data_IF_388220046632
#
_entry.id   IF_388220046632
#
_cell.length_a   1.000
_cell.length_b   1.000
_cell.length_c   1.000
_cell.angle_alpha   90.00
_cell.angle_beta   90.00
_cell.angle_gamma   90.00
#
_symmetry.space_group_name_H-M   'P 1'
#
loop_
_entity.id
_entity.type
_entity.pdbx_description
1 polymer ?
#
# COMPACT_ATOMS: atom_id res chain seq x y z
N UNK A 1 0.48 21.68 -11.98
CA UNK A 1 1.30 22.58 -11.44
C UNK A 1 0.17 22.79 -9.70
N UNK A 2 0.28 23.51 -8.80
CA UNK A 2 -0.10 23.34 -7.52
C UNK A 2 -1.54 24.22 -7.33
N UNK A 3 -2.78 24.10 -7.37
CA UNK A 3 -3.80 24.68 -6.67
C UNK A 3 -3.62 25.57 -5.96
N UNK A 4 -3.01 25.48 -4.87
CA UNK A 4 -2.72 26.80 -3.63
C UNK A 4 -1.52 26.17 -3.31
N UNK A 5 -0.90 27.75 -3.11
CA UNK A 5 0.36 27.55 -2.68
C UNK A 5 0.67 28.58 -1.36
N UNK A 6 1.17 28.29 -0.20
CA UNK A 6 0.91 29.12 0.97
C UNK A 6 2.52 28.83 1.08
N UNK A 7 3.24 30.13 2.11
CA UNK A 7 4.80 30.28 2.17
C UNK A 7 4.17 31.14 4.01
N UNK A 8 5.10 30.70 4.56
CA UNK A 8 5.03 31.36 5.88
C UNK A 8 6.47 31.01 6.97
N UNK A 9 6.23 31.58 7.77
CA UNK A 9 7.58 31.19 8.75
C UNK A 9 7.72 29.49 9.15
N UNK A 10 6.90 28.73 8.94
CA UNK A 10 7.10 27.79 9.44
C UNK A 10 7.28 26.69 7.94
N UNK A 11 6.83 26.97 6.49
CA UNK A 11 7.49 26.95 5.72
C UNK A 11 6.35 26.61 4.42
N UNK A 12 6.53 25.64 3.42
CA UNK A 12 5.79 25.84 2.67
C UNK A 12 4.71 24.65 2.24
N UNK A 13 3.19 25.13 2.29
CA UNK A 13 2.25 24.20 2.33
C UNK A 13 1.90 24.05 0.38
N UNK A 14 1.59 22.90 0.07
CA UNK A 14 0.92 22.64 -1.57
C UNK A 14 -0.40 22.20 -1.43
N UNK A 15 -0.98 22.58 -2.43
CA UNK A 15 -2.26 21.62 -2.59
C UNK A 15 -2.28 21.63 -4.13
N UNK A 16 -2.77 20.20 -4.69
CA UNK A 16 -2.74 19.63 -5.80
C UNK A 16 -3.90 19.44 -6.37
N UNK A 17 -3.97 19.64 -7.71
CA UNK A 17 -5.51 18.92 -8.18
C UNK A 17 -5.05 17.79 -8.87
N UNK A 18 -5.71 16.76 -8.99
CA UNK A 18 -5.83 15.71 -9.81
C UNK A 18 -6.49 16.10 -11.18
N UNK A 19 -6.09 15.64 -12.23
CA UNK A 19 -7.17 15.67 -13.90
C UNK A 19 -6.66 14.33 -14.07
N UNK A 20 -8.34 13.58 -14.54
CA UNK A 20 -8.27 12.57 -15.06
C UNK A 20 -8.76 12.25 -16.55
N UNK A 21 -8.45 11.40 -17.25
CA UNK A 21 -8.76 11.78 -18.79
C UNK A 21 -10.28 10.26 -18.60
N UNK A 22 -10.92 10.84 -19.72
CA UNK A 22 -11.93 9.84 -19.92
C UNK A 22 -11.45 8.39 -20.07
N UNK A 23 -12.02 7.38 -19.42
CA UNK A 23 -11.76 6.25 -19.51
C UNK A 23 -11.85 5.27 -21.12
N UNK A 24 -12.94 5.64 -21.53
CA UNK A 24 -12.68 5.37 -23.21
C UNK A 24 -12.59 6.42 -23.73
N UNK A 25 -11.45 7.03 -24.63
CA UNK A 25 -11.01 8.43 -25.51
C UNK A 25 -11.84 8.61 -27.16
N UNK A 26 -12.79 7.60 -26.97
CA UNK A 26 -13.61 7.81 -28.39
C UNK A 26 -14.92 8.02 -27.87
N UNK A 27 -15.40 8.00 -26.65
CA UNK A 27 -17.07 8.11 -26.09
C UNK A 27 -16.17 9.42 -24.79
N UNK A 28 -15.97 10.09 -24.71
CA UNK A 28 -15.00 11.42 -23.79
C UNK A 28 -16.61 11.58 -23.07
N UNK A 29 -17.17 12.05 -21.90
CA UNK A 29 -18.05 12.69 -21.29
C UNK A 29 -18.36 14.07 -22.15
N UNK A 30 -19.12 14.66 -22.38
CA UNK A 30 -19.71 15.68 -23.31
C UNK A 30 -19.34 16.55 -22.44
N UNK A 31 -19.49 16.51 -20.85
CA UNK A 31 -18.92 17.78 -20.05
C UNK A 31 -17.54 17.63 -19.01
N UNK A 32 -16.74 18.31 -19.20
CA UNK A 32 -15.33 18.56 -17.84
C UNK A 32 -16.58 18.29 -16.39
N UNK A 33 -16.16 17.04 -15.87
CA UNK A 33 -16.86 17.11 -14.00
C UNK A 33 -15.56 18.18 -13.65
N UNK A 34 -15.83 19.27 -13.12
CA UNK A 34 -15.44 19.63 -11.90
C UNK A 34 -15.46 19.17 -10.57
N UNK A 35 -14.49 18.31 -10.10
CA UNK A 35 -15.56 17.87 -8.34
C UNK A 35 -14.70 18.86 -7.46
N UNK A 36 -15.25 19.62 -6.38
CA UNK A 36 -14.77 20.35 -5.48
C UNK A 36 -13.66 19.22 -4.59
N UNK A 37 -12.79 20.08 -4.12
CA UNK A 37 -11.50 19.53 -3.04
C UNK A 37 -12.14 18.62 -2.05
N UNK A 38 -11.39 16.89 -2.54
CA UNK A 38 -11.48 16.33 -1.45
C UNK A 38 -10.54 16.64 -0.23
N UNK A 39 -9.56 17.21 -0.45
CA UNK A 39 -8.71 17.27 0.99
C UNK A 39 -8.74 18.42 1.71
N UNK A 40 -7.89 19.19 2.52
CA UNK A 40 -7.87 20.05 3.35
C UNK A 40 -7.50 21.30 2.75
N UNK A 41 -8.25 22.80 2.75
CA UNK A 41 -7.43 23.86 2.40
C UNK A 41 -6.11 24.30 2.37
N UNK A 42 -5.08 24.42 1.69
CA UNK A 42 -3.76 24.37 1.96
C UNK A 42 -3.55 25.40 3.69
N UNK A 43 -4.56 26.35 4.10
CA UNK A 43 -4.46 27.10 5.27
C UNK A 43 -4.68 25.96 6.60
N UNK A 44 -5.40 25.20 6.16
CA UNK A 44 -5.79 24.18 7.30
C UNK A 44 -4.78 22.53 7.35
N UNK A 45 -3.53 22.88 6.43
CA UNK A 45 -2.70 21.75 6.42
C UNK A 45 -1.87 21.77 8.03
N UNK A 46 -1.58 20.61 8.81
CA UNK A 46 -1.06 20.71 10.31
C UNK A 46 0.51 21.88 9.62
N UNK A 47 1.13 22.77 10.51
CA UNK A 47 1.75 23.50 10.10
C UNK A 47 3.81 22.83 11.19
N UNK A 48 3.90 21.57 10.34
CA UNK A 48 4.62 21.04 10.69
C UNK A 48 6.30 20.85 10.30
N UNK A 49 7.67 21.33 10.96
CA UNK A 49 8.70 21.09 10.71
C UNK A 49 8.86 19.71 9.33
N UNK A 50 8.81 18.93 9.37
CA UNK A 50 8.98 17.45 8.77
C UNK A 50 8.18 17.72 7.34
N UNK A 51 8.68 16.82 6.58
CA UNK A 51 7.65 16.68 5.16
C UNK A 51 6.53 16.13 5.05
N UNK A 52 5.22 16.40 5.13
CA UNK A 52 4.16 16.04 5.22
C UNK A 52 3.34 15.63 4.14
N UNK A 53 3.05 14.45 3.23
CA UNK A 53 1.92 15.01 2.32
C UNK A 53 0.48 13.87 2.39
N UNK A 54 -0.35 14.34 2.35
CA UNK A 54 -1.83 13.91 2.51
C UNK A 54 -2.42 13.65 1.51
N UNK A 55 -2.49 12.56 1.01
CA UNK A 55 -3.97 11.95 0.29
C UNK A 55 -5.63 11.76 0.66
N UNK A 56 -6.25 12.50 -0.10
CA UNK A 56 -7.74 12.59 -0.03
C UNK A 56 -7.96 11.22 -0.67
N UNK A 57 -8.71 10.30 0.37
CA UNK A 57 -8.87 8.71 -0.22
C UNK A 57 -10.51 9.00 -0.73
N UNK A 58 -11.30 10.04 -0.38
CA UNK A 58 -12.78 10.59 -1.18
C UNK A 58 -12.73 10.71 -2.77
N UNK A 59 -11.19 10.92 -3.56
CA UNK A 59 -11.01 10.82 -4.46
C UNK A 59 -11.29 9.03 -5.21
N UNK A 60 -11.63 8.39 -4.26
CA UNK A 60 -11.54 6.87 -5.11
C UNK A 60 -13.18 7.12 -5.42
N UNK A 61 -14.02 7.74 -5.07
CA UNK A 61 -15.43 7.70 -4.81
C UNK A 61 -15.54 7.80 -6.93
N UNK A 62 -15.22 9.02 -7.61
CA UNK A 62 -15.39 9.44 -8.68
C UNK A 62 -14.65 8.88 -9.69
N UNK A 63 -13.68 9.00 -9.27
CA UNK A 63 -12.77 7.63 -9.99
C UNK A 63 -13.15 6.24 -10.50
N UNK A 64 -13.63 5.62 -9.44
CA UNK A 64 -14.24 4.27 -9.20
C UNK A 64 -15.65 4.48 -10.04
N UNK A 65 -16.42 5.66 -9.71
CA UNK A 65 -17.34 6.03 -10.92
C UNK A 65 -17.63 6.36 -12.25
N UNK A 66 -16.74 6.77 -12.60
CA UNK A 66 -16.00 6.51 -13.89
C UNK A 66 -15.68 5.19 -14.21
N UNK A 67 -15.18 4.41 -13.75
CA UNK A 67 -14.98 3.02 -14.34
C UNK A 67 -15.98 2.10 -14.46
N UNK A 68 -17.45 2.32 -13.62
CA UNK A 68 -18.52 1.99 -13.62
C UNK A 68 -19.13 2.54 -14.51
N UNK A 69 -19.30 4.03 -14.92
CA UNK A 69 -20.10 4.31 -16.20
C UNK A 69 -19.88 3.86 -17.20
N UNK A 70 -18.03 3.28 -16.85
CA UNK A 70 -17.51 2.93 -18.40
C UNK A 70 -17.61 1.16 -18.45
N UNK A 71 -18.80 0.96 -17.97
CA UNK A 71 -18.30 -0.45 -17.86
C UNK A 71 -17.32 -1.64 -17.54
N UNK A 72 -16.28 -0.37 -17.34
CA UNK A 72 -15.27 -1.27 -17.62
C UNK A 72 -14.09 -2.25 -15.87
N UNK A 73 -15.19 -1.52 -14.92
CA UNK A 73 -14.66 -1.41 -13.45
C UNK A 73 -15.04 -3.31 -12.88
N UNK A 74 -14.47 -4.15 -13.80
CA UNK A 74 -14.54 -5.69 -13.95
C UNK A 74 -13.24 -6.03 -13.80
N UNK A 75 -13.04 -6.78 -13.15
CA UNK A 75 -11.76 -7.96 -13.02
C UNK A 75 -12.04 -9.63 -13.11
N UNK A 76 -11.82 -10.65 -13.88
CA UNK A 76 -11.33 -12.02 -13.08
C UNK A 76 -11.14 -12.25 -11.79
N UNK A 77 -11.90 -12.87 -11.39
CA UNK A 77 -11.34 -13.47 -10.03
C UNK A 77 -9.83 -14.07 -9.87
N UNK A 78 -9.31 -14.49 -10.85
CA UNK A 78 -8.29 -15.26 -10.88
C UNK A 78 -6.94 -14.44 -11.27
N UNK A 79 -7.64 -13.32 -12.01
CA UNK A 79 -6.55 -12.21 -12.09
C UNK A 79 -6.34 -11.03 -11.09
N UNK A 80 -7.02 -11.18 -9.68
CA UNK A 80 -6.69 -10.84 -8.34
C UNK A 80 -5.46 -11.55 -7.94
N UNK A 81 -4.59 -10.66 -7.19
CA UNK A 81 -3.15 -11.31 -6.73
C UNK A 81 -3.42 -11.83 -5.46
N UNK A 82 -2.80 -13.10 -5.51
CA UNK A 82 -2.81 -13.83 -4.43
C UNK A 82 -3.57 -15.36 -4.52
N UNK A 83 -4.46 -15.25 -5.27
CA UNK A 83 -4.68 -16.57 -5.61
C UNK A 83 -6.29 -16.86 -4.84
N UNK A 84 -6.45 -16.15 -3.54
CA UNK A 84 -7.30 -16.47 -2.67
C UNK A 84 -9.07 -16.10 -3.32
N UNK A 85 -9.13 -15.54 -4.57
CA UNK A 85 -10.55 -15.73 -5.01
C UNK A 85 -10.68 -17.01 -6.34
N UNK A 86 -9.59 -17.71 -6.08
CA UNK A 86 -9.41 -18.60 -7.23
C UNK A 86 -11.01 -19.54 -6.93
N UNK A 87 -10.90 -20.12 -5.61
CA UNK A 87 -11.95 -21.21 -5.79
C UNK A 87 -13.55 -20.72 -6.20
N UNK A 88 -13.97 -19.48 -6.34
CA UNK A 88 -14.81 -18.97 -7.15
C UNK A 88 -15.05 -19.29 -8.23
N UNK A 89 -14.53 -19.47 -9.32
CA UNK A 89 -14.23 -20.24 -10.53
C UNK A 89 -13.55 -21.57 -10.79
N UNK A 90 -13.32 -22.33 -9.18
CA UNK A 90 -13.56 -23.52 -9.35
C UNK A 90 -14.69 -24.49 -9.34
N UNK A 91 -14.67 -24.66 -10.72
CA UNK A 91 -15.89 -26.09 -10.90
C UNK A 91 -16.50 -26.81 -9.55
N UNK A 92 -15.49 -27.57 -9.08
CA UNK A 92 -15.69 -28.36 -7.27
C UNK A 92 -16.16 -27.55 -6.54
N UNK A 93 -15.64 -26.79 -5.96
CA UNK A 93 -16.43 -25.74 -5.17
C UNK A 93 -17.66 -25.16 -5.49
N UNK A 94 -18.15 -24.64 -6.73
CA UNK A 94 -19.07 -24.30 -7.12
C UNK A 94 -19.93 -25.35 -7.20
N UNK A 95 -20.04 -26.38 -7.65
CA UNK A 95 -20.95 -27.39 -7.52
C UNK A 95 -21.57 -27.46 -6.11
N UNK A 96 -20.95 -27.63 -5.08
CA UNK A 96 -21.42 -27.60 -4.20
C UNK A 96 -22.34 -26.24 -3.34
N UNK A 97 -21.97 -25.18 -3.92
CA UNK A 97 -23.00 -23.92 -4.03
C UNK A 97 -24.18 -23.88 -4.82
N UNK A 98 -24.07 -24.32 -6.24
CA UNK A 98 -24.87 -24.18 -6.92
C UNK A 98 -25.05 -26.26 -7.43
N UNK A 99 -25.86 -26.73 -6.61
CA UNK A 99 -25.91 -28.26 -7.35
C UNK A 99 -26.58 -28.49 -8.45
N UNK A 100 -27.04 -27.36 -9.17
CA UNK A 100 -27.49 -27.75 -10.74
C UNK A 100 -26.03 -27.74 -11.45
N UNK A 101 -25.15 -27.36 -10.89
CA UNK A 101 -23.84 -27.36 -11.66
C UNK A 101 -23.50 -28.74 -12.47
N UNK A 102 -24.08 -30.00 -10.94
CA UNK A 102 -23.23 -31.25 -11.12
C UNK A 102 -24.18 -32.10 -12.95
N UNK A 103 -24.69 -31.08 -13.63
CA UNK A 103 -25.47 -31.81 -14.48
C UNK A 103 -24.26 -32.07 -15.64
N UNK A 104 -23.69 -31.15 -15.36
CA UNK A 104 -22.29 -30.63 -16.23
C UNK A 104 -21.45 -31.45 -16.54
N UNK A 105 -21.10 -32.48 -15.04
CA UNK A 105 -20.15 -33.35 -14.82
C UNK A 105 -18.74 -32.60 -14.70
N UNK A 106 -17.73 -33.11 -15.38
CA UNK A 106 -16.27 -32.78 -15.20
C UNK A 106 -15.37 -32.10 -16.24
N UNK A 107 -16.22 -31.88 -17.43
CA UNK A 107 -16.18 -30.66 -18.34
C UNK A 107 -16.27 -29.12 -18.19
N UNK A 108 -17.06 -29.41 -17.43
CA UNK A 108 -17.29 -27.92 -16.84
C UNK A 108 -16.71 -26.62 -16.34
N UNK A 109 -16.65 -25.82 -17.24
CA UNK A 109 -15.91 -24.61 -17.38
C UNK A 109 -16.73 -23.21 -16.41
N UNK A 110 -15.91 -22.76 -15.74
CA UNK A 110 -16.43 -21.21 -15.12
C UNK A 110 -15.73 -20.70 -15.20
N UNK A 111 -16.59 -18.98 -15.73
CA UNK A 111 -16.06 -18.14 -15.61
C UNK A 111 -16.68 -16.95 -14.37
N UNK A 112 -15.49 -16.62 -13.48
CA UNK A 112 -16.23 -15.57 -12.90
C UNK A 112 -15.14 -14.26 -13.00
N UNK A 113 -16.13 -13.23 -12.29
CA UNK A 113 -15.68 -11.59 -12.48
C UNK A 113 -16.66 -11.07 -11.45
N UNK A 114 -15.10 -10.16 -10.26
CA UNK A 114 -15.68 -9.28 -9.60
C UNK A 114 -16.09 -7.97 -10.41
N UNK A 115 -17.15 -7.60 -10.30
CA UNK A 115 -17.81 -6.26 -11.28
C UNK A 115 -18.37 -5.50 -10.25
N UNK A 116 -17.75 -4.36 -10.27
CA UNK A 116 -18.33 -2.79 -9.45
C UNK A 116 -19.22 -2.46 -10.15
N UNK A 117 -20.33 -2.41 -9.60
CA UNK A 117 -21.75 -1.69 -10.23
C UNK A 117 -22.15 -0.55 -8.79
N UNK A 118 -21.28 0.15 -7.92
CA UNK A 118 -21.17 1.06 -7.39
C UNK A 118 -19.90 1.56 -6.92
N UNK A 119 -20.22 2.91 -6.72
CA UNK A 119 -18.66 3.54 -6.38
C UNK A 119 -17.88 3.14 -4.90
N UNK A 120 -16.51 2.77 -4.47
CA UNK A 120 -15.73 2.61 -3.61
C UNK A 120 -16.12 3.91 -3.07
N UNK A 121 -16.26 3.66 -1.73
CA UNK A 121 -16.14 4.58 -0.52
C UNK A 121 -15.01 4.38 0.46
N UNK A 122 -14.72 5.54 1.65
CA UNK A 122 -13.51 5.49 2.72
C UNK A 122 -14.29 6.69 3.65
N UNK A 123 -14.98 6.04 4.59
CA UNK A 123 -15.16 6.64 5.45
C UNK A 123 -14.81 6.79 6.70
N UNK A 124 -15.15 7.32 7.96
CA UNK A 124 -14.34 7.52 9.13
C UNK A 124 -14.70 5.84 9.67
N UNK A 125 -13.45 5.06 10.45
CA UNK A 125 -13.61 3.90 11.06
C UNK A 125 -14.11 4.07 12.40
N UNK A 126 -14.42 3.10 13.16
CA UNK A 126 -14.69 2.85 14.55
C UNK A 126 -14.02 3.71 15.52
N UNK A 127 -13.86 3.51 16.97
CA UNK A 127 -13.44 4.16 17.64
C UNK A 127 -12.16 3.90 17.71
N UNK A 128 -10.71 3.97 17.59
CA UNK A 128 -9.41 3.53 18.15
C UNK A 128 -9.69 2.43 18.71
N UNK A 129 -8.65 1.76 18.77
CA UNK A 129 -9.03 0.65 19.88
C UNK A 129 -7.03 0.99 20.49
N UNK A 130 -6.10 1.25 20.18
CA UNK A 130 -4.80 2.56 20.66
C UNK A 130 -4.90 3.60 20.44
N UNK A 131 -4.21 4.29 21.45
CA UNK A 131 -4.31 5.85 21.90
C UNK A 131 -3.82 6.84 20.49
N UNK A 132 -3.26 5.90 19.38
CA UNK A 132 -2.87 6.91 18.66
C UNK A 132 -2.63 6.44 17.62
N UNK A 133 -4.00 5.53 17.05
CA UNK A 133 -4.80 4.86 16.06
C UNK A 133 -5.45 6.03 15.34
N UNK A 134 -5.82 5.93 14.31
CA UNK A 134 -7.29 6.02 13.94
C UNK A 134 -7.55 5.66 12.58
N UNK A 135 -8.73 4.20 12.52
CA UNK A 135 -8.42 3.50 11.58
C UNK A 135 -9.83 4.51 10.48
N UNK A 136 -9.61 4.08 9.27
CA UNK A 136 -10.34 4.46 8.47
C UNK A 136 -11.49 3.59 7.84
N UNK A 137 -12.92 3.20 7.36
CA UNK A 137 -13.43 2.38 6.77
C UNK A 137 -13.49 2.26 5.53
N UNK A 138 -13.07 0.95 4.63
CA UNK A 138 -13.02 0.50 3.03
C UNK A 138 -14.59 0.10 2.97
N UNK A 139 -15.29 0.83 2.30
CA UNK A 139 -16.66 0.22 1.99
C UNK A 139 -16.77 0.27 0.16
N UNK A 140 -17.14 -0.81 -0.09
CA UNK A 140 -17.72 -1.08 -1.26
C UNK A 140 -19.31 -1.61 -1.65
N UNK A 141 -20.00 -0.25 -1.90
CA UNK A 141 -21.68 0.20 -1.22
C UNK A 141 -22.41 -1.24 -2.18
N UNK A 142 -21.86 -1.65 -3.38
CA UNK A 142 -22.13 -2.58 -4.33
C UNK A 142 -21.29 -2.88 -5.12
N UNK A 143 -21.08 -4.70 -5.51
CA UNK A 143 -20.22 -4.92 -6.21
C UNK A 143 -21.37 -6.20 -6.87
N UNK A 144 -20.74 -7.48 -7.68
CA UNK A 144 -21.09 -8.34 -7.67
C UNK A 144 -20.03 -9.72 -8.09
N UNK A 145 -20.34 -11.04 -7.62
CA UNK A 145 -19.82 -11.96 -8.60
C UNK A 145 -20.35 -12.38 -9.67
N UNK A 146 -19.94 -11.79 -11.13
CA UNK A 146 -20.78 -12.27 -12.14
C UNK A 146 -20.38 -13.60 -12.75
N UNK A 147 -20.98 -15.15 -12.73
CA UNK A 147 -20.34 -16.21 -13.22
C UNK A 147 -21.27 -16.41 -14.39
N UNK A 148 -20.61 -16.92 -15.36
CA UNK A 148 -20.76 -17.54 -16.61
C UNK A 148 -19.70 -18.89 -17.28
N UNK A 149 -20.71 -19.51 -17.51
CA UNK A 149 -20.68 -21.27 -17.67
C UNK A 149 -20.04 -21.92 -19.06
N UNK A 150 -19.30 -22.57 -19.23
CA UNK A 150 -19.32 -23.28 -20.93
C UNK A 150 -19.95 -24.70 -20.18
N UNK A 151 -20.50 -25.46 -20.73
CA UNK A 151 -21.52 -26.60 -20.31
C UNK A 151 -20.74 -27.90 -20.83
N UNK A 152 -19.84 -27.47 -21.48
CA UNK A 152 -18.28 -28.72 -21.81
C UNK A 152 -17.42 -27.91 -22.27
N UNK A 153 -16.10 -28.21 -22.31
CA UNK A 153 -14.64 -28.14 -23.10
C UNK A 153 -15.04 -27.66 -24.58
N UNK A 154 -15.80 -28.23 -25.52
CA UNK A 154 -16.03 -28.04 -26.63
C UNK A 154 -16.63 -26.55 -26.85
N UNK A 155 -17.59 -26.14 -26.38
CA UNK A 155 -18.21 -25.28 -26.15
C UNK A 155 -17.78 -23.91 -26.55
N UNK A 156 -18.00 -22.88 -27.38
CA UNK A 156 -17.31 -21.85 -27.63
C UNK A 156 -17.97 -20.38 -27.04
N UNK A 157 -19.23 -20.37 -26.55
CA UNK A 157 -19.67 -19.10 -25.77
C UNK A 157 -20.08 -19.42 -24.21
N UNK A 158 -19.86 -18.60 -23.30
CA UNK A 158 -19.82 -18.72 -21.90
C UNK A 158 -21.46 -18.31 -21.99
N UNK A 159 -21.84 -18.66 -21.07
CA UNK A 159 -23.68 -18.61 -20.69
C UNK A 159 -24.12 -17.97 -19.68
N UNK A 160 -24.33 -16.61 -19.43
CA UNK A 160 -24.47 -16.50 -17.79
C UNK A 160 -25.08 -17.29 -17.50
N UNK A 161 -24.41 -17.60 -15.55
CA UNK A 161 -25.24 -18.60 -15.18
C UNK A 161 -25.77 -17.69 -13.67
N UNK A 162 -24.99 -17.15 -13.08
CA UNK A 162 -25.69 -16.38 -11.67
C UNK A 162 -24.29 -15.68 -11.49
N UNK A 163 -25.24 -14.93 -10.35
CA UNK A 163 -24.64 -13.57 -9.81
C UNK A 163 -24.88 -13.52 -8.52
N UNK A 164 -23.81 -13.63 -7.46
CA UNK A 164 -23.69 -12.67 -6.55
C UNK A 164 -23.84 -11.48 -5.82
N UNK A 165 -24.61 -10.85 -5.92
CA UNK A 165 -24.51 -9.63 -5.29
C UNK A 165 -23.70 -9.03 -4.00
N UNK A 166 -22.94 -8.45 -4.04
CA UNK A 166 -21.78 -8.07 -2.50
C UNK A 166 -21.87 -6.80 -2.26
N UNK A 167 -21.85 -6.37 -1.21
CA UNK A 167 -21.47 -5.47 -0.52
C UNK A 167 -20.33 -5.84 0.63
N UNK A 168 -19.60 -5.10 1.13
CA UNK A 168 -18.57 -5.04 2.05
C UNK A 168 -17.78 -3.71 2.74
N UNK A 169 -17.79 -4.00 3.79
CA UNK A 169 -17.43 -2.70 4.69
C UNK A 169 -16.13 -3.52 6.03
N UNK A 170 -15.21 -2.66 5.61
CA UNK A 170 -14.10 -3.12 6.89
C UNK A 170 -13.18 -1.97 7.44
N UNK A 171 -12.57 -2.08 8.78
CA UNK A 171 -12.09 -0.86 9.31
C UNK A 171 -10.83 -1.57 9.54
N UNK A 172 -10.09 -0.10 8.69
CA UNK A 172 -8.54 -0.17 8.34
C UNK A 172 -7.59 0.49 9.03
N UNK A 173 -6.81 0.16 9.91
CA UNK A 173 -5.90 1.20 10.50
C UNK A 173 -4.22 0.77 9.70
N UNK A 174 -3.49 2.29 9.65
CA UNK A 174 -2.41 2.09 8.59
C UNK A 174 -1.36 2.22 9.85
N UNK A 175 -0.55 1.90 9.19
CA UNK A 175 0.80 1.52 10.42
C UNK A 175 2.42 1.73 9.20
N UNK A 176 3.28 2.03 10.12
CA UNK A 176 4.35 1.78 9.21
C UNK A 176 5.13 0.90 10.13
N UNK A 177 5.95 -0.01 9.05
CA UNK A 177 6.76 -0.99 10.07
C UNK A 177 8.10 -1.14 9.68
N UNK A 178 9.29 -1.44 10.03
CA UNK A 178 10.42 -1.23 10.08
C UNK A 178 10.90 -2.45 9.20
N UNK A 179 11.55 -2.41 8.22
CA UNK A 179 11.93 -3.63 7.59
C UNK A 179 13.62 -4.10 7.59
N UNK A 180 13.81 -3.39 7.31
CA UNK A 180 15.82 -2.98 8.00
C UNK A 180 16.21 -1.67 8.19
N UNK A 181 16.83 -1.07 8.79
CA UNK A 181 17.45 -0.02 9.00
C UNK A 181 16.95 1.06 7.96
N UNK A 182 17.36 0.81 6.92
CA UNK A 182 16.49 1.82 5.73
C UNK A 182 15.12 1.64 5.40
N UNK A 183 14.54 0.79 5.23
CA UNK A 183 13.54 -0.06 4.70
C UNK A 183 12.28 0.09 5.26
N UNK A 184 11.30 0.72 4.99
CA UNK A 184 9.95 0.88 5.77
C UNK A 184 9.04 0.27 4.49
N UNK A 185 7.96 0.26 4.92
CA UNK A 185 6.93 -0.38 5.06
C UNK A 185 5.43 -0.05 5.55
N UNK A 186 4.81 0.43 4.88
CA UNK A 186 3.02 0.51 5.22
C UNK A 186 2.71 -0.75 5.03
N UNK A 187 1.87 -0.92 6.43
CA UNK A 187 1.21 -2.48 6.68
C UNK A 187 -0.03 -1.61 6.69
N UNK A 188 -1.54 -2.16 5.89
CA UNK A 188 -2.92 -1.75 5.87
C UNK A 188 -3.41 -3.01 6.96
N UNK A 189 -3.77 -2.55 8.35
CA UNK A 189 -4.12 -3.77 9.03
C UNK A 189 -5.73 -3.74 8.89
N UNK A 190 -6.38 -4.67 8.02
CA UNK A 190 -7.59 -4.60 8.34
C UNK A 190 -8.22 -5.59 9.50
N UNK A 191 -8.76 -4.57 10.02
CA UNK A 191 -9.21 -4.98 11.73
C UNK A 191 -10.44 -6.07 11.39
N UNK A 192 -10.92 -6.14 12.68
CA UNK A 192 -11.91 -7.74 12.31
C UNK A 192 -12.10 -8.12 11.03
N UNK A 193 -13.50 -8.85 11.61
CA UNK A 193 -14.25 -9.58 10.29
C UNK A 193 -14.85 -8.60 9.39
N UNK A 194 -14.53 -8.87 8.29
CA UNK A 194 -14.97 -8.01 6.41
C UNK A 194 -16.81 -7.92 6.97
N UNK A 195 -17.31 -7.22 7.09
CA UNK A 195 -19.21 -6.81 6.81
C UNK A 195 -19.37 -7.32 5.57
N UNK A 196 -19.27 -8.58 5.28
CA UNK A 196 -19.81 -8.83 3.77
C UNK A 196 -21.76 -9.40 3.68
N UNK A 197 -22.14 -8.53 2.94
CA UNK A 197 -23.95 -8.98 2.90
C UNK A 197 -23.61 -8.99 1.10
N UNK A 198 -24.76 -10.01 0.89
CA UNK A 198 -24.87 -10.47 -0.38
C UNK A 198 -26.09 -12.04 -0.46
N UNK A 199 -26.54 -11.83 -1.94
CA UNK A 199 -27.35 -12.59 -2.11
C UNK A 199 -26.62 -13.54 -3.50
N UNK A 200 -26.84 -14.62 -3.75
CA UNK A 200 -26.39 -15.52 -5.13
C UNK A 200 -28.01 -15.55 -5.77
N UNK A 201 -27.78 -15.70 -7.49
CA UNK A 201 -29.10 -15.87 -7.87
C UNK A 201 -28.92 -16.31 -9.15
N UNK A 202 -29.71 -17.15 -9.79
CA UNK A 202 -29.84 -17.48 -11.34
C UNK A 202 -29.56 -16.14 -12.05
N UNK A 203 -29.11 -16.40 -13.43
CA UNK A 203 -28.93 -15.11 -14.03
C UNK A 203 -30.35 -15.13 -14.76
N UNK A 204 -31.32 -14.15 -15.28
CA UNK A 204 -32.28 -14.20 -15.52
C UNK A 204 -32.77 -15.01 -16.80
N UNK A 205 -32.22 -15.45 -17.73
CA UNK A 205 -32.42 -16.72 -18.75
C UNK A 205 -31.71 -17.71 -18.63
N UNK A 206 -31.77 -17.55 -17.62
CA UNK A 206 -30.76 -19.53 -17.35
C UNK A 206 -32.05 -20.31 -16.62
N UNK A 207 -32.22 -21.09 -17.02
CA UNK A 207 -33.39 -22.37 -16.32
C UNK A 207 -32.54 -23.34 -15.78
N UNK A 208 -32.21 -23.57 -14.49
CA UNK A 208 -31.98 -24.40 -13.75
C UNK A 208 -33.05 -25.47 -13.53
N UNK A 209 -32.29 -26.41 -13.82
CA UNK A 209 -33.13 -27.86 -13.48
C UNK A 209 -33.19 -28.31 -11.72
N UNK A 210 -32.16 -27.70 -11.07
CA UNK A 210 -32.17 -27.30 -9.07
C UNK A 210 -32.19 -26.02 -9.04
N UNK A 211 -33.27 -25.20 -8.24
CA UNK A 211 -33.11 -24.53 -8.20
C UNK A 211 -32.58 -23.53 -6.74
N UNK A 212 -32.47 -24.82 -5.74
CA UNK A 212 -31.17 -24.46 -4.67
C UNK A 212 -29.86 -24.27 -4.99
N UNK A 213 -30.19 -22.66 -4.11
CA UNK A 213 -28.69 -22.54 -4.09
C UNK A 213 -27.96 -22.35 -2.48
N UNK A 214 -26.69 -22.93 -2.34
CA UNK A 214 -26.28 -22.52 -1.09
C UNK A 214 -25.72 -21.45 -0.56
N UNK A 215 -26.87 -20.57 0.01
CA UNK A 215 -26.39 -18.99 0.17
C UNK A 215 -25.10 -18.59 1.05
N UNK A 216 -25.25 -19.53 2.10
CA UNK A 216 -24.32 -19.87 3.35
C UNK A 216 -22.65 -19.93 2.62
N UNK A 217 -22.58 -21.26 2.01
CA UNK A 217 -21.61 -21.32 1.26
C UNK A 217 -21.12 -20.73 0.60
N UNK A 218 -21.80 -19.79 -0.41
CA UNK A 218 -21.48 -19.00 -0.86
C UNK A 218 -21.20 -17.60 -0.30
N UNK A 219 -21.36 -17.16 0.84
CA UNK A 219 -21.42 -16.06 1.36
C UNK A 219 -19.38 -16.12 2.72
N UNK A 220 -19.58 -17.66 2.83
CA UNK A 220 -18.07 -17.86 3.27
C UNK A 220 -16.91 -18.03 2.71
N UNK A 221 -17.47 -18.30 0.86
CA UNK A 221 -16.16 -18.34 0.21
C UNK A 221 -15.49 -17.09 0.16
N UNK A 222 -17.07 -15.57 -0.58
CA UNK A 222 -16.73 -14.34 -0.18
C UNK A 222 -15.93 -14.46 0.86
N UNK A 223 -16.28 -14.26 2.08
CA UNK A 223 -15.55 -14.23 3.14
C UNK A 223 -14.15 -15.00 3.00
N UNK A 224 -13.75 -16.07 2.97
CA UNK A 224 -12.42 -16.84 2.80
C UNK A 224 -11.39 -15.87 2.02
N UNK A 225 -12.43 -15.80 0.44
CA UNK A 225 -11.64 -15.18 0.15
C UNK A 225 -10.66 -13.54 0.24
N UNK A 226 -11.65 -12.56 0.72
CA UNK A 226 -11.53 -11.45 0.94
C UNK A 226 -10.78 -11.83 2.33
N UNK A 227 -10.96 -12.27 3.42
CA UNK A 227 -10.00 -12.24 4.64
C UNK A 227 -8.09 -12.84 4.26
N UNK A 228 -8.32 -13.86 2.82
CA UNK A 228 -7.06 -14.43 2.43
C UNK A 228 -6.39 -13.04 1.45
N UNK A 229 -7.17 -12.63 1.12
CA UNK A 229 -6.58 -11.43 0.27
C UNK A 229 -6.34 -10.10 1.10
N UNK A 230 -6.89 -9.94 2.47
CA UNK A 230 -6.46 -8.93 3.21
C UNK A 230 -5.75 -9.21 4.21
N UNK A 231 -5.56 -10.17 5.15
CA UNK A 231 -4.78 -10.85 6.17
C UNK A 231 -3.53 -11.43 5.80
N UNK A 232 -3.54 -11.67 4.40
CA UNK A 232 -2.05 -12.71 4.55
C UNK A 232 -1.45 -12.34 2.92
N UNK A 233 -2.55 -11.45 2.12
CA UNK A 233 -2.32 -11.25 0.87
C UNK A 233 -1.59 -10.13 0.78
N UNK A 234 -1.56 -9.58 -0.61
CA UNK A 234 -0.46 -8.41 -0.88
C UNK A 234 -1.23 -6.88 -0.65
N UNK A 235 -2.44 -6.95 -0.19
CA UNK A 235 -3.23 -5.80 0.08
C UNK A 235 -3.00 -5.09 1.38
N UNK A 236 -2.06 -5.97 1.95
CA UNK A 236 -1.39 -5.54 3.30
C UNK A 236 -0.15 -5.11 3.40
N UNK A 237 0.49 -5.27 2.46
CA UNK A 237 2.12 -4.34 3.26
C UNK A 237 2.31 -4.14 1.80
N UNK A 238 2.89 -2.77 2.01
CA UNK A 238 3.52 -1.99 0.84
C UNK A 238 5.01 -1.64 1.19
N UNK A 239 5.97 -1.57 0.63
CA UNK A 239 7.38 -0.89 0.61
C UNK A 239 7.37 0.76 0.23
N UNK A 240 7.56 1.53 0.87
CA UNK A 240 7.61 2.83 0.84
C UNK A 240 8.99 3.37 0.86
N UNK A 241 9.39 4.01 -0.32
CA UNK A 241 11.29 4.23 -0.80
C UNK A 241 10.83 5.56 0.07
N UNK A 242 12.34 5.78 0.17
CA UNK A 242 12.56 7.04 0.78
C UNK A 242 12.29 7.87 -0.28
N UNK A 243 12.24 9.25 0.21
CA UNK A 243 11.89 10.78 -0.94
C UNK A 243 13.33 11.28 -0.80
N UNK A 244 13.98 11.57 -1.91
CA UNK A 244 15.33 12.19 -2.60
C UNK A 244 14.61 13.75 -2.95
N UNK A 245 15.32 14.87 -2.03
CA UNK A 245 15.21 16.21 -2.75
C UNK A 245 16.97 16.99 -2.55
N UNK A 246 16.84 16.78 -3.20
CA UNK A 246 18.09 17.59 -3.51
C UNK A 246 19.22 16.76 -2.85
N UNK A 247 20.22 16.96 -1.97
CA UNK A 247 20.68 16.24 -0.83
C UNK A 247 19.88 15.35 0.47
N UNK A 248 18.76 15.53 0.68
CA UNK A 248 18.17 15.27 1.87
C UNK A 248 17.66 14.33 1.36
N UNK A 249 17.29 13.27 2.22
CA UNK A 249 16.50 12.06 2.68
C UNK A 249 15.62 12.29 3.61
N UNK A 250 14.29 11.70 2.93
CA UNK A 250 13.23 12.08 3.79
C UNK A 250 12.32 10.28 3.79
N UNK A 251 12.57 9.69 4.74
CA UNK A 251 12.08 8.26 5.28
C UNK A 251 10.40 8.51 5.90
N UNK A 252 9.97 7.48 5.44
CA UNK A 252 8.38 7.99 5.92
C UNK A 252 8.44 7.15 7.70
N UNK A 253 8.59 8.21 8.84
CA UNK A 253 8.04 7.49 9.90
C UNK A 253 6.60 7.28 10.54
N UNK A 254 5.15 7.60 9.68
CA UNK A 254 4.21 7.74 9.99
C UNK A 254 3.13 8.09 9.38
N UNK A 255 2.26 7.30 9.33
CA UNK A 255 0.76 7.26 8.65
C UNK A 255 -0.46 7.34 9.70
N UNK A 256 -1.14 8.50 9.39
CA UNK A 256 -2.15 8.58 10.22
C UNK A 256 -3.67 8.62 9.43
N UNK A 257 -4.72 8.25 9.65
CA UNK A 257 -5.72 8.70 9.49
C UNK A 257 -6.27 10.63 10.06
N UNK A 258 -6.78 10.82 9.38
CA UNK A 258 -7.11 12.14 9.73
C UNK A 258 -7.81 13.15 8.99
N UNK A 259 -8.60 12.74 9.42
CA UNK A 259 -9.87 12.94 8.31
C UNK A 259 -9.97 14.01 7.47
N UNK A 260 -10.63 14.48 6.29
CA UNK A 260 -10.74 13.33 5.11
C UNK A 260 -9.48 12.80 4.50
N UNK A 261 -8.14 13.17 4.90
CA UNK A 261 -6.90 12.58 4.52
C UNK A 261 -6.40 11.51 5.32
N UNK A 262 -5.52 10.64 4.48
CA UNK A 262 -4.56 10.06 4.97
C UNK A 262 -2.79 10.50 5.19
N UNK A 263 -2.85 10.93 5.97
CA UNK A 263 -1.12 11.84 6.31
C UNK A 263 -0.30 10.85 6.40
N UNK A 264 0.76 10.83 5.81
CA UNK A 264 2.03 10.12 5.96
C UNK A 264 3.28 11.67 6.49
N UNK A 265 3.65 11.39 7.23
CA UNK A 265 4.88 11.77 7.60
C UNK A 265 6.51 11.56 7.52
N UNK A 266 7.06 12.12 6.66
CA UNK A 266 8.25 12.12 6.44
C UNK A 266 9.49 12.85 6.86
N UNK A 267 10.29 12.24 7.85
CA UNK A 267 11.44 12.66 8.65
C UNK A 267 12.63 12.70 8.13
N UNK A 268 13.88 13.00 8.31
CA UNK A 268 15.18 13.29 8.27
C UNK A 268 15.67 11.66 8.87
N UNK A 269 15.74 10.83 8.08
CA UNK A 269 16.31 9.08 8.72
C UNK A 269 17.85 9.66 9.17
N UNK A 270 18.29 9.37 10.30
CA UNK A 270 19.33 9.24 11.01
C UNK A 270 20.30 8.57 10.36
N UNK A 271 21.97 8.60 10.66
CA UNK A 271 23.01 8.35 10.15
C UNK A 271 23.62 7.40 11.28
N UNK A 272 23.95 5.93 10.33
CA UNK A 272 24.19 5.20 11.58
C UNK A 272 25.70 4.40 11.43
N UNK A 273 26.31 4.15 11.97
CA UNK A 273 28.01 4.02 11.68
C UNK A 273 28.09 2.52 12.69
N UNK A 274 28.12 1.76 12.28
CA UNK A 274 28.56 0.47 13.06
C UNK A 274 30.07 -0.45 12.97
N UNK A 275 30.53 -0.70 14.01
CA UNK A 275 31.69 -1.66 14.29
C UNK A 275 31.45 -2.88 13.98
N UNK A 276 31.75 -3.64 13.26
CA UNK A 276 31.19 -4.77 12.99
C UNK A 276 32.56 -5.73 12.76
N UNK A 277 33.79 -4.99 13.04
CA UNK A 277 35.75 -5.60 13.57
C UNK A 277 35.44 -6.18 15.15
N UNK A 278 36.82 -6.73 15.20
CA UNK A 278 37.23 -6.74 16.72
C UNK A 278 38.11 -5.94 17.53
N UNK A 279 38.34 -4.59 17.15
CA UNK A 279 38.85 -3.78 17.66
C UNK A 279 38.15 -2.17 17.70
N UNK A 280 38.67 -1.49 18.57
CA UNK A 280 38.17 -0.03 18.66
C UNK A 280 38.21 0.62 17.50
N UNK A 281 37.48 1.67 16.58
CA UNK A 281 37.49 2.01 15.69
C UNK A 281 37.85 3.88 16.39
N UNK A 282 38.70 4.83 15.71
CA UNK A 282 39.01 6.18 16.19
C UNK A 282 38.35 6.97 14.94
N UNK A 283 37.97 7.46 14.64
CA UNK A 283 37.50 8.29 13.39
C UNK A 283 37.10 10.21 14.00
N UNK A 284 36.91 10.91 12.73
CA UNK A 284 36.58 12.57 13.04
C UNK A 284 35.18 12.51 12.08
N UNK A 285 34.58 13.24 12.21
CA UNK A 285 33.11 13.70 11.41
C UNK A 285 33.32 15.19 11.14
N UNK A 286 32.87 15.98 9.85
CA UNK A 286 32.40 17.14 9.69
C UNK A 286 31.45 17.65 9.02
N UNK A 287 30.24 18.50 9.26
CA UNK A 287 29.51 18.90 8.45
C UNK A 287 29.32 19.62 7.44
N UNK A 288 28.87 20.31 6.42
CA UNK A 288 29.20 21.37 5.74
C UNK A 288 29.84 22.58 6.40
N UNK A 289 28.89 22.90 7.65
CA UNK A 289 29.42 24.03 8.28
C UNK A 289 29.92 24.47 9.83
N UNK A 290 30.74 22.84 10.05
CA UNK A 290 31.28 22.69 11.22
C UNK A 290 32.43 22.63 10.72
N UNK A 291 33.53 22.97 11.77
CA UNK A 291 34.74 21.98 12.01
C UNK A 291 34.67 20.53 12.00
N UNK A 292 36.06 19.73 11.92
CA UNK A 292 36.09 18.65 12.28
C UNK A 292 35.78 18.44 13.69
N UNK A 293 35.07 17.50 14.13
CA UNK A 293 34.49 17.08 15.10
C UNK A 293 35.30 15.64 15.74
N UNK A 294 35.28 15.18 16.55
CA UNK A 294 36.25 14.23 17.38
C UNK A 294 37.61 14.49 18.35
N UNK A 295 38.08 13.11 18.21
CA UNK A 295 38.02 11.69 17.57
C UNK A 295 37.02 11.56 18.44
N UNK A 296 36.26 10.81 17.71
CA UNK A 296 34.97 9.43 18.18
C UNK A 296 36.08 8.33 18.40
N UNK A 297 35.70 7.44 19.80
CA UNK A 297 35.76 6.30 19.89
C UNK A 297 34.57 5.17 19.88
N UNK A 298 34.76 3.99 18.45
CA UNK A 298 33.61 3.13 18.59
C UNK A 298 33.81 1.84 18.93
N UNK A 299 33.40 0.97 20.20
CA UNK A 299 33.87 -0.15 20.35
C UNK A 299 33.84 -1.38 19.43
N UNK A 300 33.91 -2.44 19.41
CA UNK A 300 33.70 -3.59 18.45
C UNK A 300 32.21 -3.69 19.21
N UNK A 301 30.98 -4.19 18.11
CA UNK A 301 29.35 -4.39 18.20
C UNK A 301 28.74 -3.24 18.68
N UNK A 302 29.55 -2.15 18.87
CA UNK A 302 28.35 -0.95 18.80
C UNK A 302 28.11 0.13 17.54
N UNK A 303 27.22 0.95 18.39
CA UNK A 303 26.79 1.89 16.69
C UNK A 303 26.78 3.52 16.93
N UNK A 304 27.27 4.33 16.37
CA UNK A 304 27.16 5.86 16.86
C UNK A 304 25.85 6.14 15.96
N UNK A 305 24.84 6.90 16.40
CA UNK A 305 24.19 7.26 15.28
C UNK A 305 23.84 8.82 15.12
N UNK A 306 23.92 9.28 14.86
CA UNK A 306 24.31 10.82 14.14
C UNK A 306 22.50 11.37 13.47
N UNK A 307 22.13 12.52 14.12
CA UNK A 307 20.72 13.27 13.46
C UNK A 307 21.78 14.70 12.27
N UNK A 308 21.89 13.59 10.74
CA UNK A 308 22.32 14.88 10.01
C UNK A 308 21.74 14.79 8.72
N UNK A 309 20.96 15.91 8.45
CA UNK A 309 20.23 16.42 7.26
C UNK A 309 20.75 16.58 6.22
N UNK A 310 22.46 16.56 6.30
CA UNK A 310 22.83 16.50 4.72
C UNK A 310 24.38 15.58 5.18
N UNK A 311 25.02 15.24 3.69
CA UNK A 311 26.21 14.22 3.75
C UNK A 311 27.11 14.74 5.09
N UNK A 312 27.74 13.97 5.71
CA UNK A 312 29.01 14.20 6.58
C UNK A 312 30.39 13.54 5.68
N UNK A 313 31.46 14.52 6.09
CA UNK A 313 32.58 13.77 5.99
C UNK A 313 32.90 13.55 6.62
N UNK A 314 33.83 12.21 6.26
CA UNK A 314 34.37 11.06 7.12
C UNK A 314 35.62 10.98 7.38
N UNK A 315 36.74 11.28 8.34
CA UNK A 315 37.89 10.52 8.35
C UNK A 315 38.60 9.95 8.78
N UNK A 316 39.82 9.11 8.90
CA UNK A 316 40.63 8.42 10.13
C UNK A 316 41.30 8.14 9.47
N UNK A 317 43.04 7.86 10.19
CA UNK A 317 44.06 7.53 10.31
C UNK A 317 44.27 6.20 10.19
N UNK A 318 44.91 5.27 8.96
CA UNK A 318 45.42 4.20 9.21
C UNK A 318 46.61 3.61 8.06
N UNK A 319 47.17 3.12 9.27
CA UNK A 319 48.30 2.60 8.67
C UNK A 319 49.54 4.07 8.00
N UNK A 320 49.22 5.17 9.08
CA UNK A 320 49.82 6.46 8.48
C UNK A 320 49.22 6.76 7.54
N UNK A 321 48.43 6.36 6.89
CA UNK A 321 47.15 6.98 5.51
C UNK A 321 46.14 7.88 6.19
N UNK A 322 45.28 8.92 5.89
CA UNK A 322 44.42 9.43 5.76
C UNK A 322 43.50 8.54 5.01
N UNK A 323 42.29 7.98 5.31
CA UNK A 323 41.17 7.05 4.86
C UNK A 323 39.84 8.34 4.88
N UNK A 324 39.52 9.08 3.67
CA UNK A 324 38.70 10.19 3.80
C UNK A 324 36.78 9.70 2.90
N UNK A 325 36.04 9.85 3.42
CA UNK A 325 34.49 9.06 2.60
C UNK A 325 33.84 10.51 3.08
N UNK A 326 32.64 10.26 2.28
CA UNK A 326 31.65 11.01 1.94
C UNK A 326 30.29 10.14 2.45
N UNK A 327 29.74 10.01 4.02
CA UNK A 327 28.89 9.48 4.30
C UNK A 327 27.40 9.97 4.05
N UNK A 328 26.47 9.72 3.12
CA UNK A 328 25.50 10.07 2.86
C UNK A 328 24.10 9.97 4.34
N UNK A 329 23.63 11.01 4.03
CA UNK A 329 22.43 11.05 5.39
C UNK A 329 21.18 10.20 5.30
N UNK A 330 21.26 9.59 6.40
CA UNK A 330 19.70 8.54 6.31
C UNK A 330 20.43 7.06 6.03
N UNK A 331 22.05 6.61 5.93
CA UNK A 331 22.28 5.24 5.68
C UNK A 331 22.85 5.13 6.72
N UNK A 332 22.96 3.54 6.62
CA UNK A 332 23.79 2.71 7.68
C UNK A 332 25.15 2.37 6.72
N UNK A 333 26.39 2.54 7.32
CA UNK A 333 27.54 2.11 7.03
C UNK A 333 28.41 1.21 8.16
N UNK A 334 29.51 -0.02 7.72
CA UNK A 334 29.63 -0.89 8.40
C UNK A 334 31.14 -0.68 8.57
N UNK A 335 32.12 -0.71 9.60
CA UNK A 335 33.05 -1.20 9.75
C UNK A 335 33.64 -2.58 9.21
N UNK A 336 34.09 -3.37 8.38
CA UNK A 336 33.78 -4.88 8.00
C UNK A 336 35.30 -5.34 8.26
N UNK A 337 35.71 -6.21 8.89
CA UNK A 337 37.05 -6.92 8.87
C UNK A 337 37.92 -7.31 7.71
N UNK A 338 38.77 -6.72 7.18
CA UNK A 338 39.67 -6.76 5.53
C UNK A 338 41.00 -8.01 5.95
N UNK A 339 41.03 -9.03 5.55
CA UNK A 339 42.08 -9.97 5.58
C UNK A 339 43.50 -9.22 5.99
N UNK A 340 44.27 -8.94 6.82
CA UNK A 340 45.48 -8.63 7.11
C UNK A 340 45.62 -7.43 7.62
N UNK A 341 44.09 -6.29 7.72
CA UNK A 341 43.84 -5.42 8.07
C UNK A 341 42.70 -5.31 9.52
N UNK A 342 43.48 -5.38 10.50
CA UNK A 342 42.67 -5.62 11.81
C UNK A 342 41.88 -4.16 12.22
N UNK A 343 42.00 -3.28 11.48
CA UNK A 343 41.05 -1.93 11.26
C UNK A 343 39.74 -1.72 10.68
N UNK A 344 39.96 -3.03 9.61
CA UNK A 344 38.73 -3.22 8.45
C UNK A 344 38.81 -1.88 8.05
N UNK A 345 37.45 -1.95 7.09
CA UNK A 345 36.82 -1.30 6.14
C UNK A 345 35.72 -0.38 6.34
N UNK A 346 35.45 0.35 6.07
CA UNK A 346 34.67 1.25 6.02
C UNK A 346 33.54 0.79 4.54
N UNK A 347 32.20 0.71 5.19
CA UNK A 347 31.07 -0.10 3.62
C UNK A 347 29.67 0.46 4.03
N UNK A 348 29.60 0.26 3.13
CA UNK A 348 27.73 0.65 2.93
C UNK A 348 27.13 -0.62 3.65
N UNK A 349 26.27 -0.79 4.13
CA UNK A 349 26.00 -1.95 4.87
C UNK A 349 24.53 -2.69 4.32
N UNK A 350 24.91 -3.73 4.16
CA UNK A 350 23.99 -4.52 3.03
C UNK A 350 22.07 -3.98 3.62
N UNK A 351 21.88 -3.81 4.77
CA UNK A 351 20.47 -3.11 5.07
C UNK A 351 19.93 -2.12 4.65
N UNK A 352 20.90 -1.36 4.11
CA UNK A 352 20.46 -0.24 2.89
C UNK A 352 19.67 -0.47 2.15
#
# INVERSE_FOLDING_TARGET
APRQVLTDKQGISLSFGLTVAAVDSTSPPGQIQRLNSFGRSVNDIPKVTDLQIGVAPGMLKPLTEMLVQADVARIPVQDIPGHSFDKLADPQTMQQVFPDLKQYGEDLQIWSELVLTRPIQVEDGAKAKKADSNPFRFVVPQAAISMAIKKSASDKKWIPYAEFTLSLGQDVEAEIVDRSYSKRALKLEWEGGAKIGGTARFAPDYKPQESNIDQQKMRDLVQSAWDGWTQQGPASLTEIPDIELGFGRYRINQVNWTAPQLLATFTVPELKLTNATQVEMEYELKSPYSDWGGPYKLKPGESHVFDAATPLLYRRKVDNRMQVFTLAAGWHFEFLPETGNASGMLFEAADN
#
